data_IF_219983871953
#
_entry.id   IF_219983871953
#
_cell.length_a   1.000
_cell.length_b   1.000
_cell.length_c   1.000
_cell.angle_alpha   90.00
_cell.angle_beta   90.00
_cell.angle_gamma   90.00
#
_symmetry.space_group_name_H-M   'P 1'
#
loop_
_entity.id
_entity.type
_entity.pdbx_description
1 polymer ?
#
# COMPACT_ATOMS: atom_id res chain seq x y z
N UNK A 1 -12.93 2.18 -27.75
CA UNK A 1 -12.65 3.46 -27.32
C UNK A 1 -11.35 3.19 -26.24
N UNK A 2 -10.18 3.96 -25.96
CA UNK A 2 -9.20 3.96 -25.32
C UNK A 2 -9.58 4.50 -24.11
N UNK A 3 -9.09 3.94 -22.72
CA UNK A 3 -9.28 4.54 -21.52
C UNK A 3 -8.88 5.78 -21.45
N UNK A 4 -9.16 6.85 -20.77
CA UNK A 4 -8.97 7.89 -20.27
C UNK A 4 -8.22 7.89 -18.94
N UNK A 5 -6.98 8.13 -19.01
CA UNK A 5 -6.01 8.24 -17.91
C UNK A 5 -6.36 9.79 -17.40
N UNK A 6 -6.70 9.69 -16.23
CA UNK A 6 -7.08 10.60 -15.23
C UNK A 6 -5.63 11.23 -14.60
N UNK A 7 -5.56 12.26 -14.91
CA UNK A 7 -4.15 12.95 -14.44
C UNK A 7 -5.34 14.47 -13.07
N UNK A 8 -5.36 13.92 -12.45
CA UNK A 8 -6.61 14.52 -11.06
C UNK A 8 -5.74 16.24 -11.06
N UNK A 9 -5.85 17.10 -12.02
CA UNK A 9 -5.39 18.51 -11.23
C UNK A 9 -7.01 18.85 -9.98
N UNK A 10 -6.60 19.40 -9.01
CA UNK A 10 -7.26 19.44 -8.21
C UNK A 10 -8.33 20.72 -8.44
N UNK A 11 -9.58 19.76 -9.09
CA UNK A 11 -10.99 20.61 -8.61
C UNK A 11 -11.89 19.47 -8.77
N UNK A 12 -12.98 19.42 -7.69
CA UNK A 12 -14.51 19.41 -8.01
C UNK A 12 -14.67 17.42 -7.95
N UNK A 13 -15.35 17.35 -6.87
CA UNK A 13 -16.01 16.76 -5.67
C UNK A 13 -17.09 15.64 -6.75
N UNK A 14 -16.77 14.77 -7.96
CA UNK A 14 -18.14 14.30 -8.79
C UNK A 14 -16.88 12.97 -9.12
N UNK A 15 -17.47 11.73 -8.27
CA UNK A 15 -16.83 10.32 -8.30
C UNK A 15 -17.27 10.33 -10.24
N UNK A 16 -16.39 9.49 -10.60
CA UNK A 16 -16.58 9.16 -12.04
C UNK A 16 -17.65 8.18 -12.42
N UNK A 17 -18.15 8.52 -13.45
CA UNK A 17 -19.42 7.12 -13.91
C UNK A 17 -18.88 5.90 -14.46
N UNK A 18 -17.74 6.11 -14.95
CA UNK A 18 -17.02 5.18 -15.24
C UNK A 18 -15.78 4.43 -14.42
N UNK A 19 -15.18 3.13 -14.89
CA UNK A 19 -14.74 2.95 -14.09
C UNK A 19 -13.31 3.59 -13.82
N UNK A 20 -12.45 4.21 -12.82
CA UNK A 20 -11.59 4.97 -12.70
C UNK A 20 -10.34 4.09 -12.65
N UNK A 21 -9.92 4.09 -14.01
CA UNK A 21 -8.10 3.00 -14.36
C UNK A 21 -7.18 4.29 -13.52
N UNK A 22 -6.52 3.72 -12.32
CA UNK A 22 -5.48 4.18 -11.84
C UNK A 22 -4.24 3.51 -12.82
N UNK A 23 -3.32 4.51 -13.62
CA UNK A 23 -1.75 4.14 -13.32
C UNK A 23 -0.78 3.39 -12.29
N UNK A 24 -0.28 2.93 -12.59
CA UNK A 24 1.02 2.79 -11.11
C UNK A 24 1.36 4.16 -11.02
N UNK A 25 1.56 4.96 -11.38
CA UNK A 25 2.41 6.23 -11.13
C UNK A 25 1.06 7.13 -10.12
N UNK A 26 -0.13 7.01 -10.86
CA UNK A 26 -1.49 7.90 -9.72
C UNK A 26 -1.23 7.23 -8.55
N UNK A 27 -1.33 5.92 -8.50
CA UNK A 27 -0.78 4.80 -6.71
C UNK A 27 -0.10 5.47 -6.69
N UNK A 28 1.11 5.34 -7.33
CA UNK A 28 2.27 5.84 -6.10
C UNK A 28 2.23 7.42 -5.71
N UNK A 29 1.72 8.16 -6.50
CA UNK A 29 1.78 9.54 -5.98
C UNK A 29 0.49 9.47 -4.95
N UNK A 30 -0.20 8.80 -4.96
CA UNK A 30 -1.25 9.28 -3.54
C UNK A 30 -0.72 8.19 -2.73
N UNK A 31 -0.50 7.12 -2.56
CA UNK A 31 -0.27 5.93 -1.52
C UNK A 31 1.21 6.38 -0.87
N UNK A 32 2.39 6.83 -1.30
CA UNK A 32 3.52 7.10 -1.21
C UNK A 32 3.16 7.90 0.18
N UNK A 33 2.74 9.40 -0.07
CA UNK A 33 2.65 10.07 1.44
C UNK A 33 1.97 9.72 2.63
N UNK A 34 0.84 8.61 2.22
CA UNK A 34 0.17 7.87 3.21
C UNK A 34 1.05 6.65 3.79
N UNK A 35 1.68 6.10 3.00
CA UNK A 35 2.99 5.21 3.57
C UNK A 35 4.08 5.76 4.35
N UNK A 36 4.80 6.83 4.22
CA UNK A 36 5.36 7.37 4.83
C UNK A 36 4.75 7.92 6.37
N UNK A 37 3.62 8.50 6.60
CA UNK A 37 2.57 8.86 7.62
C UNK A 37 2.30 7.93 8.10
N UNK A 38 2.40 6.16 7.67
CA UNK A 38 2.14 5.15 8.77
C UNK A 38 3.49 4.62 8.96
N UNK A 39 4.77 4.73 8.49
CA UNK A 39 5.72 4.73 9.10
C UNK A 39 6.55 5.65 9.93
N UNK A 40 6.38 6.71 10.06
CA UNK A 40 5.83 7.94 11.40
C UNK A 40 5.57 7.98 12.24
N UNK A 41 4.46 7.18 12.27
CA UNK A 41 3.44 6.84 13.54
C UNK A 41 4.36 6.17 14.58
N UNK A 42 4.41 6.56 15.66
CA UNK A 42 4.93 5.91 17.00
C UNK A 42 4.43 4.68 17.23
N UNK A 43 3.57 4.14 16.61
CA UNK A 43 3.18 2.75 16.86
C UNK A 43 3.44 1.65 15.84
N UNK A 44 4.04 2.35 14.95
CA UNK A 44 4.37 2.05 13.72
C UNK A 44 5.20 0.53 13.74
N UNK A 45 6.35 0.82 14.92
CA UNK A 45 7.67 0.05 14.82
C UNK A 45 7.14 -1.67 14.29
N UNK A 46 6.28 -2.21 14.89
CA UNK A 46 6.16 -3.53 14.86
C UNK A 46 5.71 -3.96 13.44
N UNK A 47 5.56 -3.37 12.41
CA UNK A 47 4.89 -3.14 11.62
C UNK A 47 5.70 -3.07 9.99
N UNK A 48 6.76 -1.87 10.71
CA UNK A 48 7.46 -1.48 9.39
C UNK A 48 8.27 -2.85 8.55
N UNK A 49 8.76 -3.91 9.21
CA UNK A 49 9.65 -4.81 8.52
C UNK A 49 8.77 -6.25 8.50
N UNK A 50 8.48 -7.33 7.78
CA UNK A 50 8.35 -9.06 7.77
C UNK A 50 8.30 -9.40 9.33
N UNK A 51 7.08 -9.93 9.85
CA UNK A 51 7.62 -10.62 11.40
C UNK A 51 8.52 -11.60 10.89
N UNK A 52 9.74 -11.84 12.41
CA UNK A 52 10.33 -12.54 12.04
C UNK A 52 10.23 -13.74 13.48
N UNK A 53 9.46 -14.73 13.24
CA UNK A 53 8.65 -15.69 14.15
C UNK A 53 9.97 -16.41 15.20
N UNK A 54 11.13 -16.84 14.82
CA UNK A 54 12.13 -16.99 14.96
C UNK A 54 12.60 -15.82 16.23
N UNK A 55 13.02 -14.97 15.69
CA UNK A 55 13.78 -13.95 16.29
C UNK A 55 13.35 -13.30 17.76
N UNK A 56 11.97 -13.52 17.48
CA UNK A 56 10.94 -13.07 18.27
C UNK A 56 10.15 -14.26 19.14
N UNK A 57 10.40 -15.51 19.02
CA UNK A 57 10.35 -16.37 19.73
C UNK A 57 8.72 -16.55 19.85
N UNK A 58 7.79 -16.56 18.94
CA UNK A 58 6.80 -16.71 18.18
C UNK A 58 6.61 -17.64 16.99
N UNK A 59 6.93 -18.96 17.55
CA UNK A 59 7.16 -20.20 16.18
C UNK A 59 5.43 -20.47 15.74
N UNK A 60 4.64 -20.34 16.61
CA UNK A 60 3.26 -20.57 16.51
C UNK A 60 2.68 -19.00 15.25
N UNK A 61 3.53 -18.30 15.16
CA UNK A 61 3.14 -17.26 14.11
C UNK A 61 2.45 -17.52 12.48
N UNK A 62 3.84 -18.39 12.10
CA UNK A 62 3.02 -18.70 10.60
C UNK A 62 1.43 -19.87 10.77
N UNK A 63 1.84 -20.56 11.60
CA UNK A 63 0.47 -21.41 12.25
C UNK A 63 -1.14 -20.68 12.25
N UNK A 64 -1.09 -18.87 12.99
CA UNK A 64 -2.36 -18.72 13.11
C UNK A 64 -2.42 -17.92 11.83
N UNK A 65 -0.87 -16.69 11.87
CA UNK A 65 -1.10 -15.72 10.53
C UNK A 65 -0.68 -16.66 9.24
N UNK A 66 -1.86 -16.84 7.78
CA UNK A 66 -1.34 -17.44 6.93
C UNK A 66 -1.09 -16.25 5.65
N UNK A 67 -1.02 -15.01 5.77
CA UNK A 67 -1.03 -14.12 4.65
C UNK A 67 -0.66 -12.98 5.29
N UNK A 68 0.62 -13.07 5.96
CA UNK A 68 1.05 -12.08 6.40
C UNK A 68 1.68 -11.57 5.88
N UNK A 69 1.87 -10.23 6.51
CA UNK A 69 2.34 -8.70 4.89
C UNK A 69 2.42 -7.24 6.84
N UNK A 70 3.47 -6.38 5.94
CA UNK A 70 4.23 -5.21 6.70
C UNK A 70 4.30 -4.10 5.86
N UNK A 71 4.58 -2.95 6.02
CA UNK A 71 4.71 -1.85 5.67
C UNK A 71 5.41 -1.67 4.52
N UNK A 72 6.95 -2.61 4.56
CA UNK A 72 8.13 -2.08 3.78
C UNK A 72 7.51 -3.35 2.43
N UNK A 73 6.20 -4.48 2.87
CA UNK A 73 6.50 -5.08 1.51
C UNK A 73 5.08 -4.04 0.73
N UNK A 74 4.07 -3.60 1.52
CA UNK A 74 3.33 -2.61 0.93
C UNK A 74 3.86 -1.92 0.17
N UNK A 75 4.93 -0.60 0.51
CA UNK A 75 6.16 0.03 -0.48
C UNK A 75 5.58 -0.58 -1.59
N UNK A 76 7.01 -1.37 -1.73
CA UNK A 76 7.81 -2.13 -2.11
C UNK A 76 6.71 -2.76 -3.32
N UNK A 77 5.06 -3.00 -2.93
CA UNK A 77 4.32 -3.15 -4.17
C UNK A 77 3.58 -2.26 -4.56
N UNK A 78 4.08 -1.45 -3.86
CA UNK A 78 3.02 0.25 -4.60
C UNK A 78 4.24 0.66 -5.72
N UNK A 79 5.71 0.24 -5.22
CA UNK A 79 6.78 1.20 -6.08
C UNK A 79 7.32 -0.15 -7.10
N UNK A 80 6.93 -1.35 -7.31
CA UNK A 80 6.83 -2.23 -8.32
C UNK A 80 5.60 -2.08 -9.37
N UNK A 81 4.63 -1.48 -9.26
CA UNK A 81 2.89 -1.28 -9.35
C UNK A 81 2.30 -2.42 -9.65
N UNK A 82 2.52 -3.29 -8.18
CA UNK A 82 1.85 -4.69 -8.12
C UNK A 82 0.29 -4.72 -7.59
N UNK A 83 -0.16 -3.19 -7.66
CA UNK A 83 -1.47 -2.54 -7.43
C UNK A 83 -2.11 -2.71 -8.60
N UNK A 84 -3.34 -2.61 -8.98
CA UNK A 84 -4.19 -1.96 -9.86
C UNK A 84 -5.72 -1.55 -9.69
#
# INVERSE_FOLDING_TARGET
MEPMIVSMGSSSKQLPKHPVQFTHEDLRTYLEPIIHKMITSEDSYSFQQPVDPISLKILDYPIIIKHSIDISTIHNKVLRGKYK
#
